data_IF_519587117835
#
_entry.id   IF_519587117835
#
_cell.length_a   1.000
_cell.length_b   1.000
_cell.length_c   1.000
_cell.angle_alpha   90.00
_cell.angle_beta   90.00
_cell.angle_gamma   90.00
#
_symmetry.space_group_name_H-M   'P 1'
#
loop_
_entity.id
_entity.type
_entity.pdbx_description
1 polymer ?
#
# COMPACT_ATOMS: atom_id res chain seq x y z
N UNK A 1 6.92 6.50 5.88
CA UNK A 1 7.36 7.21 4.90
C UNK A 1 6.85 9.10 5.43
N UNK A 2 8.02 10.10 5.49
CA UNK A 2 7.98 11.30 6.10
C UNK A 2 8.35 12.22 4.96
N UNK A 3 7.99 11.64 3.17
CA UNK A 3 8.79 12.73 2.35
C UNK A 3 7.25 13.86 2.20
N UNK A 4 7.84 14.78 1.80
CA UNK A 4 7.28 15.58 1.40
C UNK A 4 7.18 16.28 0.06
N UNK A 5 6.21 16.37 -0.89
CA UNK A 5 5.81 16.71 -2.30
C UNK A 5 6.67 18.07 -3.09
N UNK A 6 6.82 18.55 -1.65
CA UNK A 6 8.21 20.05 -1.93
C UNK A 6 9.57 20.00 -1.93
N UNK A 7 10.29 18.08 -1.94
CA UNK A 7 10.93 17.58 -2.72
C UNK A 7 11.33 17.41 -4.02
N UNK A 8 10.21 17.27 -4.34
CA UNK A 8 9.86 16.75 -6.02
C UNK A 8 9.71 17.90 -6.67
N UNK A 9 10.36 18.39 -7.85
CA UNK A 9 9.90 19.48 -9.31
C UNK A 9 8.34 18.69 -9.52
N UNK A 10 7.95 19.69 -10.20
CA UNK A 10 6.42 19.27 -10.83
C UNK A 10 6.42 18.37 -12.14
N UNK A 11 7.31 18.44 -12.68
CA UNK A 11 8.01 17.14 -13.84
C UNK A 11 8.06 16.15 -12.97
N UNK A 12 8.83 15.84 -11.94
CA UNK A 12 9.03 14.50 -11.37
C UNK A 12 8.17 13.75 -10.81
N UNK A 13 6.83 14.80 -10.34
CA UNK A 13 5.35 14.23 -9.92
C UNK A 13 4.63 13.82 -10.89
N UNK A 14 4.74 14.58 -12.00
CA UNK A 14 4.18 14.04 -13.28
C UNK A 14 4.37 12.95 -13.70
N UNK A 15 5.71 12.83 -14.00
CA UNK A 15 7.02 11.13 -14.10
C UNK A 15 5.87 10.14 -13.55
N UNK A 16 5.83 10.55 -11.98
CA UNK A 16 5.51 9.35 -11.11
C UNK A 16 4.03 8.85 -11.38
N UNK A 17 3.05 10.28 -11.70
CA UNK A 17 1.59 10.20 -12.15
C UNK A 17 1.59 9.10 -13.60
N UNK A 18 2.53 9.58 -14.31
CA UNK A 18 2.65 8.98 -15.90
C UNK A 18 3.21 7.44 -15.59
N UNK A 19 4.31 7.37 -14.81
CA UNK A 19 4.56 5.94 -14.24
C UNK A 19 3.13 4.69 -14.15
N UNK A 20 2.18 5.23 -13.71
CA UNK A 20 1.49 4.42 -12.94
C UNK A 20 -0.02 4.61 -14.19
N UNK A 21 0.28 5.72 -14.54
CA UNK A 21 -1.47 5.44 -15.52
C UNK A 21 -0.58 5.40 -17.12
N UNK A 22 0.57 5.61 -17.43
CA UNK A 22 0.62 5.54 -19.21
C UNK A 22 1.42 4.18 -19.01
N UNK A 23 2.13 3.63 -18.15
CA UNK A 23 3.46 2.92 -18.26
C UNK A 23 2.84 1.39 -17.32
N UNK A 24 1.75 1.36 -16.91
CA UNK A 24 1.63 0.25 -16.27
C UNK A 24 2.73 -0.04 -14.61
N UNK A 25 3.37 1.04 -14.37
CA UNK A 25 3.64 0.84 -12.99
C UNK A 25 3.15 0.89 -11.87
N UNK A 26 3.84 0.30 -10.77
CA UNK A 26 2.80 0.05 -9.29
C UNK A 26 3.92 1.47 -8.67
N UNK A 27 2.51 1.74 -7.88
CA UNK A 27 2.88 2.94 -7.38
C UNK A 27 2.83 2.40 -5.26
N UNK A 28 3.59 2.56 -4.56
CA UNK A 28 3.04 2.57 -2.94
C UNK A 28 3.23 3.62 -2.08
N UNK A 29 2.76 4.63 -1.52
CA UNK A 29 2.71 5.34 -0.49
C UNK A 29 2.82 5.06 1.03
N UNK A 30 3.38 4.93 1.99
CA UNK A 30 3.84 5.26 3.20
C UNK A 30 3.25 6.24 3.83
N UNK A 31 2.45 6.06 4.87
CA UNK A 31 1.84 6.55 6.05
C UNK A 31 3.56 7.41 6.80
N UNK A 32 2.82 8.37 7.65
CA UNK A 32 4.16 9.21 8.72
C UNK A 32 3.69 10.58 8.39
N UNK A 33 4.77 11.23 9.66
CA UNK A 33 4.31 12.14 10.46
C UNK A 33 4.08 13.49 9.38
N UNK A 34 5.18 13.29 8.30
CA UNK A 34 4.75 14.21 7.27
C UNK A 34 4.51 13.71 5.48
N UNK A 35 4.14 12.24 5.41
CA UNK A 35 3.47 12.17 4.51
C UNK A 35 2.64 11.75 4.24
N UNK A 36 1.88 11.39 2.80
CA UNK A 36 0.42 11.65 2.46
C UNK A 36 0.01 12.84 2.67
N UNK A 37 -1.19 13.43 2.96
CA UNK A 37 -2.02 14.90 2.69
C UNK A 37 -0.89 15.96 3.52
N UNK A 38 -0.55 15.47 5.01
CA UNK A 38 1.02 16.69 5.36
C UNK A 38 1.76 16.74 4.70
N UNK A 39 2.47 15.54 3.99
CA UNK A 39 3.62 16.01 3.04
C UNK A 39 3.06 16.80 1.56
N UNK A 40 1.44 17.02 1.16
CA UNK A 40 1.13 17.91 0.14
C UNK A 40 1.05 17.18 -0.82
N UNK A 41 0.91 16.10 -0.70
CA UNK A 41 0.65 14.97 -2.17
C UNK A 41 -0.72 14.95 -2.46
N UNK A 42 -1.93 15.49 -1.40
CA UNK A 42 -2.83 15.82 -2.20
C UNK A 42 -3.31 16.31 -3.02
N UNK A 43 -2.46 17.57 -3.16
CA UNK A 43 -2.58 18.19 -4.67
C UNK A 43 -1.32 18.38 -5.43
N UNK A 44 -0.92 17.33 -5.47
CA UNK A 44 0.18 16.92 -6.53
C UNK A 44 -0.79 16.17 -8.09
N UNK A 45 0.05 16.28 -8.70
CA UNK A 45 -0.44 15.66 -10.19
C UNK A 45 -0.35 13.91 -9.67
N UNK A 46 0.29 13.29 -8.67
CA UNK A 46 0.55 12.54 -7.90
C UNK A 46 -0.84 12.01 -7.37
N UNK A 47 -1.62 12.70 -7.09
CA UNK A 47 -3.08 12.57 -5.99
C UNK A 47 -4.04 11.87 -7.23
N UNK A 48 -3.55 12.14 -8.17
CA UNK A 48 -5.45 11.62 -9.31
C UNK A 48 -4.62 9.55 -9.17
N UNK A 49 -3.68 9.60 -9.30
CA UNK A 49 -3.75 7.69 -9.01
C UNK A 49 -3.30 7.12 -8.21
N UNK A 50 -4.07 8.08 -6.88
CA UNK A 50 -4.08 7.83 -5.49
C UNK A 50 -5.30 6.98 -5.03
N UNK A 51 -5.52 5.77 -4.30
CA UNK A 51 -6.72 5.61 -3.96
C UNK A 51 -7.73 6.41 -3.15
N UNK A 52 -7.52 7.33 -2.55
CA UNK A 52 -7.91 8.25 -1.49
C UNK A 52 -7.72 9.49 -1.55
N UNK A 53 -8.60 10.53 -1.99
CA UNK A 53 -8.31 11.66 -1.75
C UNK A 53 -7.71 12.18 -0.64
N UNK A 54 -6.65 12.69 -0.41
CA UNK A 54 -5.83 12.91 0.28
C UNK A 54 -5.85 14.47 0.65
N UNK A 55 -6.76 14.95 1.96
CA UNK A 55 -6.68 16.33 2.75
C UNK A 55 -5.41 16.64 3.59
N UNK A 56 -5.50 18.14 3.79
CA UNK A 56 -4.32 18.73 4.22
C UNK A 56 -4.97 18.59 5.65
N UNK A 57 -4.62 17.56 6.51
CA UNK A 57 -5.39 17.60 7.99
C UNK A 57 -4.42 17.12 8.77
N UNK A 58 -3.60 18.11 9.50
CA UNK A 58 -2.68 17.93 10.59
C UNK A 58 -3.37 16.93 11.79
N UNK A 59 -4.22 17.08 12.32
CA UNK A 59 -4.36 15.91 12.99
C UNK A 59 -4.97 14.27 12.37
N UNK A 60 -4.73 14.14 10.86
CA UNK A 60 -4.78 12.97 10.26
C UNK A 60 -3.49 11.95 10.81
N UNK A 61 -2.54 12.38 11.39
CA UNK A 61 -1.84 10.97 11.76
C UNK A 61 -1.83 11.00 13.45
N UNK A 62 -2.37 10.25 14.08
CA UNK A 62 -2.50 9.91 15.30
C UNK A 62 -1.32 8.41 15.27
N UNK A 63 -0.61 8.94 16.74
CA UNK A 63 0.34 7.83 17.71
C UNK A 63 -0.51 7.58 18.34
N UNK A 64 -1.23 6.47 18.37
CA UNK A 64 -1.97 5.33 19.46
C UNK A 64 -1.94 3.59 18.62
N UNK A 65 -1.56 3.06 19.15
CA UNK A 65 -1.19 1.41 19.15
C UNK A 65 -2.76 0.96 18.44
N UNK A 66 -2.69 0.75 17.76
CA UNK A 66 -3.59 -0.17 16.91
C UNK A 66 -3.92 -1.60 16.19
N UNK A 67 -4.91 -2.66 16.78
CA UNK A 67 -4.39 -3.63 16.05
C UNK A 67 -5.02 -3.84 14.59
N UNK A 68 -4.76 -4.53 13.54
CA UNK A 68 -4.56 -4.65 12.23
C UNK A 68 -5.75 -5.63 12.15
N UNK A 69 -6.46 -5.22 11.06
CA UNK A 69 -8.06 -6.32 11.03
C UNK A 69 -7.81 -6.28 9.31
N UNK A 70 -7.99 -7.87 8.83
CA UNK A 70 -8.41 -8.21 7.47
C UNK A 70 -9.57 -7.75 7.04
N UNK A 71 -9.97 -7.19 6.09
CA UNK A 71 -11.28 -6.78 5.23
C UNK A 71 -11.43 -8.39 4.37
N UNK A 72 -12.66 -8.27 3.73
CA UNK A 72 -12.96 -9.82 3.17
C UNK A 72 -12.13 -9.51 2.14
N UNK A 73 -11.96 -8.30 1.64
CA UNK A 73 -10.67 -8.47 0.07
C UNK A 73 -9.67 -8.82 0.67
N UNK A 74 -9.06 -8.42 2.13
CA UNK A 74 -7.62 -8.60 2.26
C UNK A 74 -7.61 -9.89 2.78
N UNK A 75 -8.57 -10.76 3.00
CA UNK A 75 -8.42 -12.40 3.27
C UNK A 75 -8.49 -13.00 1.87
N UNK A 76 -8.88 -12.54 1.03
CA UNK A 76 -8.89 -13.21 -0.54
C UNK A 76 -7.59 -12.44 -1.63
N UNK A 77 -6.89 -11.39 -1.11
CA UNK A 77 -5.43 -11.05 -1.42
C UNK A 77 -3.93 -12.06 -1.54
N UNK A 78 -3.65 -12.41 -2.26
CA UNK A 78 -2.36 -13.55 -2.05
C UNK A 78 -1.24 -12.90 -1.29
N UNK A 79 -1.22 -11.77 -1.42
CA UNK A 79 0.43 -11.01 -1.08
C UNK A 79 0.00 -10.46 0.39
N UNK A 80 -1.43 -10.80 1.56
CA UNK A 80 -1.50 -11.09 2.59
C UNK A 80 -1.93 -12.34 2.99
N UNK A 81 -1.61 -12.92 2.53
CA UNK A 81 -1.63 -14.60 3.03
C UNK A 81 -0.28 -15.12 4.39
N UNK A 82 -0.10 -15.41 5.00
CA UNK A 82 1.11 -16.26 5.93
C UNK A 82 0.72 -17.89 6.09
N UNK A 83 -0.37 -18.12 5.52
CA UNK A 83 -0.98 -19.52 5.31
C UNK A 83 -1.75 -19.74 4.12
N UNK A 84 -1.81 -20.88 3.77
CA UNK A 84 -2.69 -21.34 2.62
C UNK A 84 -4.23 -21.46 3.43
N UNK A 85 -4.27 -21.79 4.14
CA UNK A 85 -5.58 -21.82 5.12
C UNK A 85 -6.30 -20.70 5.85
N UNK A 86 -7.18 -20.27 5.08
CA UNK A 86 -8.20 -19.38 5.56
C UNK A 86 -7.74 -19.19 7.12
N UNK A 87 -8.27 -19.83 7.66
CA UNK A 87 -8.37 -20.12 8.93
C UNK A 87 -7.31 -19.96 10.04
N UNK A 88 -5.77 -20.53 9.77
CA UNK A 88 -4.87 -19.67 10.25
C UNK A 88 -4.54 -18.54 10.04
N UNK A 89 -4.87 -18.35 8.19
CA UNK A 89 -4.48 -16.88 7.92
C UNK A 89 -5.13 -15.87 8.76
N UNK A 90 -6.42 -16.18 8.92
CA UNK A 90 -7.15 -14.99 9.94
C UNK A 90 -6.25 -14.94 11.12
N UNK A 91 -6.24 -16.32 11.90
CA UNK A 91 -5.69 -16.52 13.76
C UNK A 91 -4.01 -15.48 13.23
N UNK A 92 -3.01 -16.23 12.12
CA UNK A 92 -1.54 -15.24 12.70
C UNK A 92 -1.90 -13.73 12.01
N UNK A 93 -3.15 -13.49 11.56
CA UNK A 93 -3.28 -11.98 11.49
C UNK A 93 -3.68 -11.18 12.57
N UNK A 94 -4.57 -12.18 13.52
CA UNK A 94 -5.09 -11.96 14.62
C UNK A 94 -4.70 -11.47 15.64
N UNK A 95 -3.13 -12.25 15.80
CA UNK A 95 -1.88 -12.36 16.46
C UNK A 95 -1.05 -11.40 16.53
N UNK A 96 -1.32 -10.71 15.41
CA UNK A 96 0.07 -9.80 15.38
C UNK A 96 0.13 -8.17 15.78
N UNK A 97 0.68 -8.17 16.68
CA UNK A 97 0.76 -6.55 17.62
C UNK A 97 0.25 -5.45 17.12
N UNK A 98 -0.26 -4.96 17.96
CA UNK A 98 -0.35 -3.40 17.98
C UNK A 98 0.44 -2.97 16.31
N UNK A 99 0.40 -1.81 15.42
CA UNK A 99 0.89 -0.81 15.09
C UNK A 99 0.97 0.35 16.04
N UNK A 100 2.25 0.81 15.67
CA UNK A 100 2.86 2.18 16.53
C UNK A 100 1.80 3.54 16.28
N UNK A 101 1.28 3.72 15.00
CA UNK A 101 0.52 4.95 14.53
C UNK A 101 -0.06 4.42 13.45
N UNK A 102 -1.26 5.47 12.98
CA UNK A 102 -1.82 4.99 11.63
C UNK A 102 -2.02 6.41 10.95
N UNK A 103 -2.45 6.69 10.01
CA UNK A 103 -3.37 7.94 9.28
C UNK A 103 -4.41 7.88 8.56
N UNK A 104 -4.96 8.70 9.37
CA UNK A 104 -6.68 8.92 8.34
C UNK A 104 -6.74 8.86 7.21
N UNK A 105 -7.15 8.56 6.42
CA UNK A 105 -7.65 8.91 4.68
C UNK A 105 -8.81 9.70 4.88
N UNK A 106 -8.47 10.40 3.78
CA UNK A 106 -10.06 11.01 3.15
C UNK A 106 -10.47 10.13 2.38
N UNK A 107 -11.98 10.96 1.48
CA UNK A 107 -12.44 9.95 1.10
C UNK A 107 -11.97 9.32 -0.09
N UNK A 108 -12.29 7.79 -0.40
CA UNK A 108 -11.74 6.45 -0.86
C UNK A 108 -12.33 7.16 -2.10
N UNK A 109 -11.27 6.53 -3.35
CA UNK A 109 -12.21 6.62 -4.90
C UNK A 109 -12.73 5.46 -5.04
N UNK A 110 -13.85 5.57 -6.21
CA UNK A 110 -15.17 4.03 -6.35
C UNK A 110 -13.94 2.98 -6.80
N UNK A 111 -13.43 2.88 -7.16
CA UNK A 111 -12.32 1.80 -7.69
C UNK A 111 -11.45 1.12 -6.71
N UNK A 112 -11.14 2.51 -5.49
CA UNK A 112 -10.24 1.49 -4.76
C UNK A 112 -10.86 0.35 -3.36
N UNK A 113 -10.21 -0.64 -3.37
CA UNK A 113 -10.37 -1.58 -2.30
C UNK A 113 -9.69 -1.27 -1.03
N UNK A 114 -10.24 -1.76 -0.08
CA UNK A 114 -9.25 -1.40 1.68
C UNK A 114 -9.31 -3.31 1.81
N UNK A 115 -8.07 -3.40 1.99
CA UNK A 115 -6.94 -4.96 2.00
C UNK A 115 -7.00 -4.71 3.77
N UNK A 116 -6.59 -4.20 4.18
CA UNK A 116 -6.43 -3.82 5.61
C UNK A 116 -7.11 -2.47 6.30
N UNK A 117 -7.18 -3.04 7.91
CA UNK A 117 -8.34 -1.51 8.45
C UNK A 117 -7.55 -1.83 10.28
N UNK A 118 -7.46 -0.74 10.05
CA UNK A 118 -7.48 -0.81 12.18
C UNK A 118 -8.57 -0.03 12.68
N UNK A 119 -8.97 -1.29 13.93
CA UNK A 119 -10.08 -1.07 14.53
C UNK A 119 -9.49 -0.04 15.78
N UNK A 120 -10.20 0.95 15.73
CA UNK A 120 -10.18 2.20 16.75
C UNK A 120 -11.86 2.94 16.90
N UNK A 121 -12.12 2.55 18.34
CA UNK A 121 -13.12 2.71 19.02
C UNK A 121 -14.45 2.38 18.70
N UNK A 122 -14.37 0.93 18.23
CA UNK A 122 -15.60 0.18 17.52
C UNK A 122 -15.68 0.40 16.43
N UNK A 123 -14.67 1.29 15.74
CA UNK A 123 -14.63 1.53 13.88
C UNK A 123 -13.26 1.42 13.01
N UNK A 124 -13.78 0.67 12.07
CA UNK A 124 -13.10 0.60 11.65
C UNK A 124 -12.32 1.34 10.10
N UNK A 125 -10.79 1.81 10.03
CA UNK A 125 -10.75 3.22 9.84
C UNK A 125 -9.74 2.29 8.27
N UNK A 126 -9.44 2.60 6.90
CA UNK A 126 -8.85 2.31 6.19
C UNK A 126 -7.28 1.74 6.24
N UNK A 127 -6.56 1.03 6.30
CA UNK A 127 -4.90 1.41 6.58
C UNK A 127 -4.73 0.42 4.97
N UNK A 128 -4.55 -0.45 4.50
CA UNK A 128 -3.74 -0.78 2.89
C UNK A 128 -5.00 -0.99 2.03
N UNK A 129 -4.79 0.24 1.29
CA UNK A 129 -5.98 0.56 0.31
C UNK A 129 -5.33 0.51 -1.34
N UNK A 130 -5.94 -0.13 -2.02
CA UNK A 130 -5.77 -0.25 -3.06
C UNK A 130 -6.37 -0.19 -4.85
N UNK A 131 -6.37 0.63 -5.51
CA UNK A 131 -6.58 1.01 -7.06
C UNK A 131 -5.89 0.47 -8.32
N UNK A 132 -6.71 -0.15 -9.03
CA UNK A 132 -5.84 -0.14 -10.84
C UNK A 132 -6.51 1.46 -10.92
N UNK A 133 -5.22 1.97 -11.81
CA UNK A 133 -5.39 3.76 -12.33
C UNK A 133 -4.74 3.61 -13.72
N UNK A 134 -5.14 3.44 -14.90
CA UNK A 134 -4.61 3.44 -16.06
C UNK A 134 -4.29 2.11 -16.57
N UNK A 135 -2.94 1.85 -16.80
CA UNK A 135 -2.35 0.36 -17.30
C UNK A 135 -1.96 0.14 -15.99
N UNK A 136 -1.57 0.37 -14.70
CA UNK A 136 -0.67 0.28 -13.35
C UNK A 136 -1.84 0.65 -12.55
N UNK A 137 -1.22 0.20 -11.28
CA UNK A 137 -1.97 0.10 -9.82
C UNK A 137 -1.38 1.08 -8.78
N UNK A 138 -1.87 1.28 -7.83
CA UNK A 138 -1.31 2.18 -6.84
C UNK A 138 -1.84 1.53 -5.21
N UNK A 139 -1.12 1.96 -4.52
CA UNK A 139 -1.45 1.53 -3.02
C UNK A 139 -1.17 2.90 -1.95
N UNK A 140 -1.76 2.56 -0.70
CA UNK A 140 -1.76 3.58 0.50
C UNK A 140 -1.43 2.36 1.12
N UNK A 141 -0.28 2.46 1.94
CA UNK A 141 -0.08 2.03 3.38
C UNK A 141 -0.47 3.36 4.32
N UNK A 142 -1.33 3.48 5.25
CA UNK A 142 -1.50 4.19 6.16
C UNK A 142 -1.48 4.06 7.60
N UNK A 143 0.27 3.69 7.41
CA UNK A 143 1.32 3.67 8.60
C UNK A 143 2.67 3.54 8.12
N UNK A 144 3.51 4.35 9.08
CA UNK A 144 5.03 3.72 9.21
C UNK A 144 5.25 2.65 10.54
N UNK A 145 3.91 2.34 10.72
CA UNK A 145 4.42 1.39 12.23
C UNK A 145 5.00 0.40 12.20
N UNK A 146 4.34 -0.34 11.09
CA UNK A 146 4.70 -1.78 11.12
C UNK A 146 5.95 -2.56 11.49
N UNK A 147 7.02 -1.41 11.86
CA UNK A 147 8.10 -1.78 12.59
C UNK A 147 8.36 -2.33 13.49
N UNK A 148 7.28 -2.30 14.42
CA UNK A 148 6.62 -3.03 15.83
C UNK A 148 6.41 -4.41 15.53
N UNK A 149 6.04 -5.06 14.89
CA UNK A 149 6.11 -6.37 14.66
C UNK A 149 6.98 -7.36 15.06
N UNK A 150 7.85 -6.68 13.67
CA UNK A 150 9.56 -6.90 14.26
C UNK A 150 9.91 -6.59 15.40
N UNK A 151 9.70 -5.95 16.10
CA UNK A 151 10.70 -5.45 17.37
C UNK A 151 9.50 -5.99 18.47
N UNK A 152 8.58 -6.81 18.62
CA UNK A 152 7.81 -7.07 19.04
C UNK A 152 7.10 -8.46 19.37
N UNK A 153 7.90 -9.17 17.69
CA UNK A 153 7.74 -10.78 18.15
C UNK A 153 8.71 -11.50 18.44
N UNK A 154 9.06 -12.97 18.33
CA UNK A 154 9.90 -13.63 18.24
C UNK A 154 10.81 -13.01 17.45
N UNK A 155 11.99 -13.24 17.42
CA UNK A 155 13.24 -13.42 16.46
C UNK A 155 12.75 -14.31 15.43
N UNK A 156 12.06 -15.88 15.73
CA UNK A 156 12.30 -16.40 14.89
C UNK A 156 10.76 -16.37 13.73
N UNK A 157 10.23 -15.34 14.47
CA UNK A 157 8.64 -14.76 13.68
C UNK A 157 8.82 -13.93 12.47
N UNK A 158 8.75 -14.57 11.16
CA UNK A 158 8.94 -13.88 10.13
C UNK A 158 7.84 -13.47 9.17
N UNK A 159 6.73 -13.07 10.08
CA UNK A 159 5.51 -12.29 9.88
C UNK A 159 5.60 -11.27 9.15
N UNK A 160 6.51 -10.39 9.34
CA UNK A 160 6.75 -9.19 9.38
C UNK A 160 7.56 -8.83 8.08
N UNK A 161 8.69 -9.76 7.67
CA UNK A 161 9.15 -9.62 6.48
C UNK A 161 8.52 -10.31 5.54
N UNK A 162 7.70 -11.41 5.74
CA UNK A 162 7.12 -12.06 4.84
C UNK A 162 5.60 -11.25 4.00
N UNK A 163 4.81 -10.40 4.86
CA UNK A 163 4.43 -9.38 4.31
C UNK A 163 4.96 -8.43 3.45
N UNK A 164 6.46 -7.87 3.54
CA UNK A 164 7.07 -6.75 2.94
C UNK A 164 7.70 -7.60 1.82
N UNK A 165 7.92 -8.97 2.15
CA UNK A 165 8.20 -9.19 0.74
C UNK A 165 7.27 -9.99 -0.29
N UNK A 166 6.34 -10.29 0.07
CA UNK A 166 5.02 -10.39 -0.62
C UNK A 166 4.29 -9.22 -1.66
N UNK A 167 3.82 -8.28 -0.67
CA UNK A 167 3.77 -6.61 -0.88
C UNK A 167 4.53 -6.11 -2.35
N UNK A 168 6.34 -6.00 -1.78
CA UNK A 168 7.44 -6.22 -2.79
C UNK A 168 7.30 -6.93 -4.02
N UNK A 169 6.48 -7.73 -4.29
CA UNK A 169 6.60 -9.20 -4.98
C UNK A 169 5.16 -8.44 -5.88
N UNK A 170 3.94 -8.18 -5.07
CA UNK A 170 2.87 -7.90 -6.14
C UNK A 170 2.90 -6.66 -6.66
N UNK A 171 3.92 -5.47 -5.99
CA UNK A 171 3.82 -4.32 -6.57
C UNK A 171 4.78 -4.67 -7.71
N UNK A 172 5.90 -5.41 -8.40
CA UNK A 172 6.68 -5.59 -8.75
C UNK A 172 6.01 -6.49 -10.08
N UNK A 173 5.29 -7.41 -9.79
CA UNK A 173 4.53 -8.59 -10.79
C UNK A 173 3.64 -7.73 -11.93
N UNK A 174 3.32 -6.71 -11.00
CA UNK A 174 2.15 -5.75 -12.26
C UNK A 174 3.03 -4.64 -12.75
N UNK A 175 4.28 -4.72 -12.74
CA UNK A 175 5.15 -3.64 -13.54
C UNK A 175 5.36 -4.45 -15.11
N UNK A 176 5.38 -3.08 -15.70
CA UNK A 176 5.49 -3.54 -16.93
C UNK A 176 7.09 -4.52 -17.48
N UNK A 177 7.21 -5.47 -18.01
CA UNK A 177 8.17 -6.10 -18.22
C UNK A 177 9.22 -4.59 -19.43
N UNK A 178 10.21 -4.29 -19.75
CA UNK A 178 11.01 -3.78 -20.23
C UNK A 178 11.23 -3.67 -21.47
N UNK A 179 10.91 -5.34 -21.99
CA UNK A 179 11.40 -5.82 -23.06
C UNK A 179 10.55 -7.34 -23.33
N UNK A 180 9.76 -7.26 -24.52
CA UNK A 180 8.97 -8.71 -24.87
C UNK A 180 9.87 -9.14 -26.04
N UNK A 181 10.99 -9.85 -26.72
CA UNK A 181 11.61 -10.37 -27.18
C UNK A 181 10.63 -11.86 -27.88
N UNK A 182 10.07 -11.45 -28.68
CA UNK A 182 9.18 -12.61 -29.62
C UNK A 182 10.03 -13.31 -30.68
N UNK A 183 10.75 -14.45 -30.78
CA UNK A 183 11.68 -14.76 -32.01
C UNK A 183 10.91 -15.77 -32.62
N UNK A 184 10.08 -15.67 -33.56
CA UNK A 184 9.46 -16.52 -34.78
C UNK A 184 10.60 -16.48 -35.94
N UNK A 185 10.79 -18.03 -35.72
CA UNK A 185 11.62 -18.95 -36.56
C UNK A 185 10.68 -19.10 -37.71
N UNK A 186 10.78 -18.68 -38.63
CA UNK A 186 10.41 -18.83 -39.68
C UNK A 186 11.01 -20.72 -40.92
N UNK A 187 10.77 -21.35 -40.72
CA UNK A 187 11.21 -22.77 -41.46
C UNK A 187 11.30 -22.32 -42.89
N UNK A 188 11.80 -21.83 -43.76
CA UNK A 188 12.39 -21.93 -45.10
C UNK A 188 12.02 -23.73 -45.59
N UNK A 189 11.35 -24.07 -46.20
CA UNK A 189 11.10 -25.33 -46.66
C UNK A 189 11.85 -25.22 -48.21
#
# INVERSE_FOLDING_TARGET
>A
GSMNVAEFTLQQQEMIRDFVSERGGSLMMLGGLQGLGRGGWGQSPVSEVLPSRLTLDDSAFVRRQVPVVLTTSGRAAPMLKFSDSDTENAKMWSELPAIADYQTLGPLRPAATTLLEVAVDGRNLPLLVTQPYGRGQSFILATGGTWRWQMSMPLADMRHETFWRQLARNLVANSPRPFELSATVENED
#
